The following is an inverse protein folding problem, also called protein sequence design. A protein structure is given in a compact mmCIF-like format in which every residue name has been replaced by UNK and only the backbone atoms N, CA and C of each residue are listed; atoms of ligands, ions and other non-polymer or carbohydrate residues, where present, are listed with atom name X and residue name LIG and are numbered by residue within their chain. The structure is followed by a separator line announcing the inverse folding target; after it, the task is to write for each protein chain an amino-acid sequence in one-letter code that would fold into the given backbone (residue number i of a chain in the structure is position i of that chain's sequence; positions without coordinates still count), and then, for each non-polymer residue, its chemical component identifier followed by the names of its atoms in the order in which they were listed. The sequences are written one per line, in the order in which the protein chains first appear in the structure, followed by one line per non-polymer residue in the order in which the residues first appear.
data_IF_334849397378
#
_entry.id   IF_334849397378
#
_cell.length_a   1.000
_cell.length_b   1.000
_cell.length_c   1.000
_cell.angle_alpha   90.00
_cell.angle_beta   90.00
_cell.angle_gamma   90.00
#
_symmetry.space_group_name_H-M   'P 1'
#
loop_
_entity.id
_entity.type
_entity.pdbx_description
1 polymer ?
#
# COMPACT_ATOMS: atom_id res chain seq x y z
N UNK A 1 -39.72 -25.19 -18.87
CA UNK A 1 -38.76 -25.38 -18.99
C UNK A 1 -38.07 -24.91 -19.18
N UNK A 2 -36.42 -24.55 -17.98
CA UNK A 2 -35.94 -23.65 -18.21
C UNK A 2 -34.53 -24.05 -19.40
N UNK A 3 -34.60 -23.52 -20.16
CA UNK A 3 -33.79 -23.99 -20.90
C UNK A 3 -32.04 -23.54 -20.28
N UNK A 4 -31.44 -23.56 -19.76
CA UNK A 4 -30.49 -24.00 -19.12
C UNK A 4 -28.68 -23.95 -20.54
N UNK A 5 -28.32 -22.45 -20.22
CA UNK A 5 -27.06 -22.27 -21.20
C UNK A 5 -26.16 -22.60 -20.51
N UNK A 6 -25.12 -23.65 -21.25
CA UNK A 6 -23.84 -23.87 -21.01
C UNK A 6 -23.28 -21.84 -20.75
N UNK A 7 -22.06 -21.57 -20.24
CA UNK A 7 -21.74 -20.90 -20.34
C UNK A 7 -20.92 -20.61 -20.96
N UNK A 8 -20.59 -19.12 -21.87
CA UNK A 8 -19.41 -19.75 -23.08
C UNK A 8 -18.12 -19.71 -22.70
N UNK A 9 -17.62 -19.03 -20.56
CA UNK A 9 -16.54 -19.44 -19.89
C UNK A 9 -16.22 -21.16 -20.37
N UNK A 10 -16.99 -21.69 -20.26
CA UNK A 10 -17.00 -23.04 -19.62
C UNK A 10 -17.66 -24.45 -20.59
N UNK A 11 -17.39 -24.03 -22.16
CA UNK A 11 -18.26 -24.54 -23.15
C UNK A 11 -17.24 -25.56 -23.91
N UNK A 12 -15.86 -26.21 -23.39
CA UNK A 12 -15.26 -27.13 -23.33
C UNK A 12 -15.41 -27.77 -22.62
N UNK A 13 -16.04 -27.60 -21.02
CA UNK A 13 -16.31 -28.72 -20.09
C UNK A 13 -17.94 -28.41 -19.34
N UNK A 14 -19.19 -28.84 -20.17
CA UNK A 14 -20.27 -28.50 -19.84
C UNK A 14 -20.50 -29.57 -18.15
N UNK A 15 -20.95 -29.08 -17.23
CA UNK A 15 -21.43 -29.80 -15.88
C UNK A 15 -22.78 -28.47 -16.11
N UNK A 16 -23.57 -28.81 -16.14
CA UNK A 16 -25.16 -28.12 -15.85
C UNK A 16 -25.89 -29.17 -14.75
N UNK A 17 -25.50 -28.73 -12.95
CA UNK A 17 -26.66 -28.98 -12.26
C UNK A 17 -27.31 -27.61 -11.69
N UNK A 18 -28.83 -27.92 -12.06
CA UNK A 18 -29.67 -26.86 -11.81
C UNK A 18 -29.19 -25.67 -12.17
N UNK A 19 -29.60 -24.63 -13.22
CA UNK A 19 -29.90 -23.30 -13.51
C UNK A 19 -28.72 -23.11 -13.59
N UNK A 20 -27.31 -22.99 -13.08
CA UNK A 20 -27.00 -22.21 -13.39
C UNK A 20 -25.07 -23.40 -13.91
N UNK A 21 -23.91 -22.40 -14.38
CA UNK A 21 -23.09 -23.21 -14.99
C UNK A 21 -22.42 -23.65 -13.69
N UNK A 22 -22.10 -24.97 -13.38
CA UNK A 22 -21.36 -25.16 -12.42
C UNK A 22 -19.80 -25.54 -12.07
N UNK A 23 -19.28 -24.77 -13.60
CA UNK A 23 -17.86 -24.05 -13.67
C UNK A 23 -17.57 -23.00 -13.39
N UNK A 24 -19.16 -21.94 -13.37
CA UNK A 24 -19.00 -20.58 -12.62
C UNK A 24 -19.22 -20.68 -11.14
N UNK A 25 -19.53 -21.67 -10.95
CA UNK A 25 -19.68 -21.78 -9.20
C UNK A 25 -18.36 -22.62 -8.65
N UNK A 26 -17.70 -22.85 -8.90
CA UNK A 26 -16.77 -23.41 -9.05
C UNK A 26 -14.98 -22.49 -9.05
N UNK A 27 -15.33 -21.77 -9.81
CA UNK A 27 -14.41 -20.37 -10.31
C UNK A 27 -14.84 -19.65 -9.34
N UNK A 28 -15.67 -19.32 -8.84
CA UNK A 28 -16.61 -18.40 -7.01
C UNK A 28 -15.50 -19.13 -6.23
N UNK A 29 -16.29 -20.29 -6.00
CA UNK A 29 -15.55 -20.87 -4.53
C UNK A 29 -13.75 -20.62 -4.60
N UNK A 30 -13.16 -21.28 -5.52
CA UNK A 30 -12.00 -21.16 -5.79
C UNK A 30 -11.38 -19.31 -5.78
N UNK A 31 -12.24 -18.47 -5.93
CA UNK A 31 -11.88 -16.87 -5.76
C UNK A 31 -11.68 -16.19 -4.81
N UNK A 32 -13.06 -17.29 -3.75
CA UNK A 32 -13.27 -16.89 -2.47
C UNK A 32 -12.37 -17.90 -1.75
N UNK A 33 -12.07 -18.48 -2.05
CA UNK A 33 -10.65 -19.68 -1.40
C UNK A 33 -9.25 -18.93 -1.15
N UNK A 34 -9.11 -18.71 -2.22
CA UNK A 34 -7.66 -17.57 -2.67
C UNK A 34 -7.82 -16.47 -1.44
N UNK A 35 -8.91 -15.60 -1.88
CA UNK A 35 -8.88 -14.35 -1.09
C UNK A 35 -8.49 -14.74 0.47
N UNK A 36 -9.62 -15.82 1.17
CA UNK A 36 -9.37 -16.10 2.08
C UNK A 36 -7.91 -16.71 3.03
N UNK A 37 -7.65 -17.35 2.01
CA UNK A 37 -5.69 -17.84 2.35
C UNK A 37 -5.09 -16.65 2.28
N UNK A 38 -5.34 -15.22 1.50
CA UNK A 38 -4.18 -14.49 1.00
C UNK A 38 -4.48 -14.02 2.91
N UNK A 39 -5.80 -13.55 2.98
CA UNK A 39 -6.18 -12.61 4.71
C UNK A 39 -5.28 -13.68 5.80
N UNK A 40 -5.61 -15.43 5.64
CA UNK A 40 -4.66 -15.76 6.57
C UNK A 40 -3.13 -16.10 6.90
N UNK A 41 -2.69 -15.43 5.33
CA UNK A 41 -1.32 -15.48 5.74
C UNK A 41 -1.22 -13.81 5.78
N UNK A 42 -1.21 -12.87 5.65
CA UNK A 42 -1.00 -11.82 5.80
C UNK A 42 -0.59 -11.41 6.74
N UNK A 43 0.73 -10.97 7.03
CA UNK A 43 1.46 -10.67 7.94
C UNK A 43 1.35 -9.20 8.23
N UNK A 44 1.18 -8.80 9.31
CA UNK A 44 1.04 -7.30 9.74
C UNK A 44 -0.65 -6.64 9.58
N UNK A 45 -0.89 -5.65 10.35
CA UNK A 45 -1.76 -4.75 10.33
C UNK A 45 -2.45 -4.65 9.19
N UNK A 46 -1.32 -3.90 8.41
CA UNK A 46 -1.29 -3.14 6.52
C UNK A 46 -2.01 -4.26 6.08
N UNK A 47 -0.91 -5.21 5.64
CA UNK A 47 -1.58 -6.13 4.96
C UNK A 47 -3.08 -7.07 5.31
N UNK A 48 -2.74 -7.71 6.61
CA UNK A 48 -4.50 -8.21 6.90
C UNK A 48 -5.64 -7.05 6.47
N UNK A 49 -5.61 -6.10 6.68
CA UNK A 49 -6.56 -5.05 6.49
C UNK A 49 -6.85 -4.94 4.81
N UNK A 50 -5.46 -4.90 4.14
CA UNK A 50 -6.11 -5.22 2.48
C UNK A 50 -6.71 -6.16 2.11
N UNK A 51 -6.19 -7.36 2.64
CA UNK A 51 -6.36 -8.70 1.90
C UNK A 51 -7.94 -8.88 2.37
N UNK A 52 -8.34 -8.24 3.98
CA UNK A 52 -9.84 -8.28 4.19
C UNK A 52 -10.77 -7.37 3.63
N UNK A 53 -10.32 -6.36 2.88
CA UNK A 53 -10.88 -5.59 2.10
C UNK A 53 -11.13 -6.25 1.01
N UNK A 54 -10.18 -7.01 0.00
CA UNK A 54 -10.17 -7.76 -1.19
C UNK A 54 -11.30 -8.86 -0.91
N UNK A 55 -11.56 -8.92 0.29
CA UNK A 55 -12.51 -10.21 0.55
C UNK A 55 -13.63 -9.46 0.56
N UNK A 56 -14.29 -8.33 1.33
CA UNK A 56 -15.32 -7.52 1.32
C UNK A 56 -15.52 -6.77 0.35
N UNK A 57 -14.72 -6.77 -0.83
CA UNK A 57 -15.00 -5.77 -2.34
C UNK A 57 -16.07 -7.25 -2.58
N UNK A 58 -15.32 -8.52 -2.59
CA UNK A 58 -15.78 -9.58 -3.01
C UNK A 58 -17.42 -10.31 -3.36
N UNK A 59 -17.85 -10.41 -1.97
CA UNK A 59 -18.85 -9.69 -1.01
C UNK A 59 -19.75 -8.60 -1.70
N UNK A 60 -19.27 -7.58 -2.33
CA UNK A 60 -19.87 -6.56 -2.62
C UNK A 60 -20.51 -5.67 -0.94
N UNK A 61 -18.95 -5.85 0.32
CA UNK A 61 -19.55 -5.27 1.03
C UNK A 61 -18.95 -4.00 0.63
N UNK A 62 -19.01 -2.95 1.76
CA UNK A 62 -17.99 -1.40 1.39
C UNK A 62 -16.79 -1.93 2.53
N UNK A 63 -15.73 -1.29 2.11
CA UNK A 63 -14.55 -1.79 3.01
C UNK A 63 -13.71 -0.41 3.02
N UNK A 64 -13.78 0.07 3.63
CA UNK A 64 -12.13 1.46 3.48
C UNK A 64 -11.14 0.92 4.09
N UNK A 65 -10.01 0.85 3.13
CA UNK A 65 -8.71 0.09 2.61
C UNK A 65 -8.04 1.31 3.50
N UNK A 66 -7.11 1.24 4.14
CA UNK A 66 -6.42 1.98 4.79
C UNK A 66 -5.36 2.04 3.76
N UNK A 67 -5.43 4.10 4.03
CA UNK A 67 -4.67 4.64 3.08
C UNK A 67 -3.16 4.58 3.12
N UNK A 68 -2.24 4.18 2.88
CA UNK A 68 -0.76 3.66 2.95
C UNK A 68 -0.47 5.07 3.67
N UNK A 69 -0.89 4.96 5.39
CA UNK A 69 -0.61 5.87 5.98
C UNK A 69 0.77 6.61 6.10
N UNK A 70 1.26 7.20 5.37
CA UNK A 70 2.48 7.82 5.10
C UNK A 70 2.60 8.47 3.97
N UNK A 71 1.99 8.10 2.43
CA UNK A 71 2.29 8.18 0.99
C UNK A 71 0.91 9.31 0.77
N UNK A 72 0.98 10.20 1.41
CA UNK A 72 0.16 11.40 0.39
C UNK A 72 1.08 11.61 -0.85
N UNK A 73 0.09 12.11 -1.67
CA UNK A 73 1.27 12.64 -2.94
C UNK A 73 1.83 13.69 -2.43
N UNK A 74 3.12 14.34 -1.99
CA UNK A 74 3.87 14.76 -1.59
C UNK A 74 4.40 15.90 -3.03
N UNK A 75 4.05 16.95 -3.19
CA UNK A 75 4.44 18.29 -3.71
C UNK A 75 5.69 17.96 -4.02
N UNK A 76 6.40 18.23 -5.12
CA UNK A 76 8.05 18.85 -5.35
C UNK A 76 8.59 19.26 -4.46
N UNK A 77 7.87 20.55 -4.12
CA UNK A 77 7.86 21.68 -3.22
C UNK A 77 8.33 21.21 -1.84
N UNK A 78 8.07 19.94 -1.12
CA UNK A 78 7.99 19.45 -0.25
C UNK A 78 9.80 18.18 0.17
N UNK A 79 9.82 18.40 -0.71
CA UNK A 79 11.51 17.25 -1.04
C UNK A 79 12.40 17.72 -0.01
N UNK A 80 12.95 17.58 0.73
CA UNK A 80 13.74 17.64 1.63
C UNK A 80 15.05 17.96 0.47
N UNK A 81 16.09 18.99 0.78
CA UNK A 81 17.56 18.74 0.19
C UNK A 81 18.51 18.85 0.95
N UNK A 82 19.40 18.27 -0.15
CA UNK A 82 20.67 17.85 0.22
C UNK A 82 21.25 18.76 0.82
N UNK A 83 21.96 18.39 2.11
CA UNK A 83 22.78 19.53 3.18
C UNK A 83 21.84 20.41 3.47
N UNK A 84 20.32 19.66 3.40
CA UNK A 84 19.53 20.75 4.46
C UNK A 84 19.52 19.94 5.84
N UNK A 85 18.92 21.00 6.65
CA UNK A 85 19.25 21.12 8.39
C UNK A 85 18.06 20.67 8.74
N UNK A 86 17.45 19.62 9.36
CA UNK A 86 16.29 19.12 10.01
C UNK A 86 16.29 19.09 11.82
N UNK A 87 15.80 19.66 12.20
CA UNK A 87 14.99 19.27 13.81
C UNK A 87 14.57 18.05 14.28
N UNK A 88 14.74 17.31 15.02
CA UNK A 88 13.84 16.00 15.38
C UNK A 88 12.85 16.79 16.66
N UNK A 89 11.75 16.01 16.85
CA UNK A 89 11.36 16.49 17.72
C UNK A 89 11.63 16.39 19.61
N UNK A 90 12.71 15.46 19.46
CA UNK A 90 13.93 15.80 20.82
C UNK A 90 15.09 16.49 20.65
N UNK A 91 14.98 17.53 19.65
CA UNK A 91 15.77 18.33 19.58
C UNK A 91 17.32 18.06 18.79
N UNK A 92 17.50 16.85 18.40
CA UNK A 92 18.58 16.34 17.64
C UNK A 92 18.28 17.10 16.46
N UNK A 93 20.05 17.44 15.96
CA UNK A 93 19.56 17.81 14.85
C UNK A 93 20.13 16.92 13.66
N UNK A 94 19.88 16.92 12.32
CA UNK A 94 20.06 16.28 11.13
C UNK A 94 20.17 16.58 9.81
N UNK A 95 20.90 16.34 9.49
CA UNK A 95 21.45 16.73 7.57
C UNK A 95 20.90 15.59 6.42
N UNK A 96 20.37 16.03 5.79
CA UNK A 96 19.83 15.42 4.66
C UNK A 96 20.70 15.22 4.20
N UNK A 97 21.70 13.43 3.79
CA UNK A 97 22.58 13.07 2.65
C UNK A 97 22.03 12.89 1.13
N UNK A 98 20.76 12.14 1.52
CA UNK A 98 20.46 11.99 -0.28
C UNK A 98 19.08 12.30 0.25
N UNK A 99 18.00 12.21 -0.70
CA UNK A 99 16.89 11.41 -1.16
C UNK A 99 16.55 10.91 -2.48
N UNK A 100 16.36 9.50 -2.53
CA UNK A 100 15.91 8.57 -3.06
C UNK A 100 14.78 8.38 -3.58
N UNK A 101 14.59 7.51 -5.16
CA UNK A 101 13.42 6.96 -5.24
C UNK A 101 12.23 8.28 -6.08
N UNK A 102 13.12 9.45 -5.95
CA UNK A 102 12.08 10.66 -6.31
C UNK A 102 11.50 10.48 -7.79
N UNK A 103 11.68 9.51 -8.67
CA UNK A 103 11.18 9.45 -10.14
C UNK A 103 10.49 8.16 -10.06
N UNK A 104 10.16 7.48 -8.91
CA UNK A 104 9.70 6.18 -9.13
C UNK A 104 8.14 6.41 -8.99
N UNK A 105 7.25 5.83 -9.91
CA UNK A 105 5.75 5.83 -9.85
C UNK A 105 5.61 4.79 -9.18
N UNK A 106 6.07 3.90 -8.59
CA UNK A 106 5.71 2.31 -8.15
C UNK A 106 5.90 2.39 -6.66
N UNK A 107 5.01 2.27 -6.61
CA UNK A 107 4.23 1.68 -4.82
C UNK A 107 5.52 1.31 -3.75
N UNK A 108 5.61 0.37 -4.31
CA UNK A 108 6.55 -0.14 -3.34
C UNK A 108 7.84 -0.12 -3.63
N UNK A 109 8.74 0.95 -4.23
CA UNK A 109 9.41 1.99 -4.26
C UNK A 109 9.36 3.42 -3.53
N UNK A 110 8.95 4.34 -2.08
CA UNK A 110 8.38 5.38 -2.11
C UNK A 110 9.59 6.40 -1.74
N UNK A 111 9.59 7.77 -1.92
CA UNK A 111 10.44 7.96 -1.55
C UNK A 111 11.14 7.96 -0.76
N UNK A 112 12.78 8.06 -0.14
CA UNK A 112 13.42 7.67 0.88
C UNK A 112 14.41 8.83 1.27
N UNK A 113 14.86 8.91 2.62
CA UNK A 113 15.21 10.58 2.76
C UNK A 113 16.47 9.65 3.91
N UNK A 114 17.57 9.84 3.42
CA UNK A 114 18.64 9.33 4.18
C UNK A 114 19.29 10.65 4.93
N UNK A 115 19.55 10.36 5.75
CA UNK A 115 20.24 11.66 6.92
C UNK A 115 20.82 10.85 7.81
N UNK A 116 21.48 11.78 8.46
CA UNK A 116 22.79 12.14 9.12
C UNK A 116 22.65 13.12 10.53
N UNK A 117 23.06 12.28 11.76
CA UNK A 117 23.18 13.28 12.71
C UNK A 117 24.82 13.71 12.76
N UNK A 118 25.13 14.28 13.71
CA UNK A 118 26.27 15.13 14.09
C UNK A 118 27.22 14.27 14.36
N UNK A 119 26.93 13.16 14.91
CA UNK A 119 28.14 11.95 15.10
C UNK A 119 28.14 11.21 13.81
N UNK A 120 27.63 11.39 12.63
CA UNK A 120 27.58 10.81 11.40
C UNK A 120 26.90 9.93 11.07
N UNK A 121 25.85 9.13 12.53
CA UNK A 121 25.21 8.04 12.16
C UNK A 121 24.37 8.51 10.72
N UNK A 122 24.28 7.19 10.07
CA UNK A 122 23.24 7.48 8.91
C UNK A 122 22.16 6.92 9.22
N UNK A 123 20.96 7.23 9.30
CA UNK A 123 19.26 7.20 9.31
C UNK A 123 18.45 7.07 8.08
N UNK A 124 17.54 6.45 8.12
CA UNK A 124 16.38 6.16 6.61
C UNK A 124 15.10 6.36 6.77
N UNK A 125 14.24 7.10 6.42
CA UNK A 125 12.52 6.56 6.42
C UNK A 125 12.03 7.08 5.24
N UNK A 126 11.19 6.91 4.99
CA UNK A 126 10.20 7.55 4.06
C UNK A 126 9.72 8.88 3.89
N UNK A 127 9.76 9.61 3.49
CA UNK A 127 9.22 10.97 2.90
C UNK A 127 8.17 11.72 4.02
N UNK A 128 6.96 10.51 4.19
CA UNK A 128 5.95 10.67 5.06
C UNK A 128 6.26 10.63 6.36
N UNK A 129 7.21 9.69 6.92
CA UNK A 129 7.67 9.27 8.18
C UNK A 129 8.42 10.57 8.76
N UNK A 130 9.45 10.88 8.00
CA UNK A 130 10.58 12.02 8.12
C UNK A 130 9.91 13.07 8.19
N UNK A 131 8.63 13.65 7.44
CA UNK A 131 8.10 14.93 7.64
C UNK A 131 7.36 14.84 9.04
N UNK A 132 6.88 14.06 9.42
CA UNK A 132 6.07 13.70 10.06
C UNK A 132 6.70 14.20 11.76
N UNK A 133 8.27 13.76 11.44
CA UNK A 133 8.46 13.86 12.76
C UNK A 133 10.08 15.20 12.82
N UNK A 134 10.12 15.77 11.61
CA UNK A 134 11.03 16.87 11.36
C UNK A 134 10.27 18.12 11.04
N UNK A 135 11.48 19.05 11.62
CA UNK A 135 10.92 20.49 10.64
C UNK A 135 12.56 21.15 10.70
N UNK A 136 11.67 21.83 9.43
CA UNK A 136 13.47 22.20 8.75
C UNK A 136 13.44 23.54 9.40
N UNK A 137 15.06 23.23 9.75
CA UNK A 137 15.66 24.44 10.60
C UNK A 137 15.95 26.11 9.39
N UNK A 138 14.94 26.81 9.27
CA UNK A 138 15.63 27.77 8.69
C UNK A 138 14.04 28.45 7.97
N UNK A 139 12.87 27.68 8.04
CA UNK A 139 11.36 27.98 8.06
C UNK A 139 10.52 28.35 9.17
N UNK A 140 11.45 29.16 10.05
CA UNK A 140 10.80 29.97 10.97
C UNK A 140 11.87 30.77 11.66
N UNK A 141 11.60 32.12 11.58
CA UNK A 141 12.36 33.12 12.47
C UNK A 141 12.60 32.51 14.01
N UNK A 142 13.34 32.73 14.49
CA UNK A 142 13.39 32.45 16.05
C UNK A 142 13.17 33.71 17.08
#
# INVERSE_FOLDING_TARGET
MSNATVCDKHAESPSIIYGECVGCEIDELQQVYRLARDFVQAKGRYHSQHAMCDLLEHFGKPCVRPDKQGDKPHHESDLPKIWELYRHKNGTLYRVALVANQNSNRPEYPVIVNYTDDDGNTWAKTLGKFLSKMTRVGDGIW
#
